data_IF_914436742949
#
_entry.id   IF_914436742949
#
_cell.length_a   1.000
_cell.length_b   1.000
_cell.length_c   1.000
_cell.angle_alpha   90.00
_cell.angle_beta   90.00
_cell.angle_gamma   90.00
#
_symmetry.space_group_name_H-M   'P 1'
#
loop_
_entity.id
_entity.type
_entity.pdbx_description
1 polymer ?
#
# COMPACT_ATOMS: atom_id res chain seq x y z
N UNK A 1 -3.06 -19.20 -6.66
CA UNK A 1 -2.92 -18.46 -7.81
C UNK A 1 -4.13 -16.81 -7.76
N UNK A 2 -3.76 -16.39 -8.60
CA UNK A 2 -4.79 -15.45 -8.66
C UNK A 2 -4.82 -14.51 -10.44
N UNK A 3 -6.24 -14.43 -10.57
CA UNK A 3 -6.69 -13.98 -11.93
C UNK A 3 -6.28 -12.34 -12.28
N UNK A 4 -6.06 -12.06 -13.15
CA UNK A 4 -5.53 -10.72 -13.74
C UNK A 4 -5.41 -10.33 -14.78
N UNK A 5 -5.51 -8.97 -15.44
CA UNK A 5 -5.40 -8.49 -16.08
C UNK A 5 -4.73 -7.83 -16.62
N UNK A 6 -3.81 -7.75 -17.52
CA UNK A 6 -2.90 -5.56 -18.05
C UNK A 6 -3.97 -5.77 -18.84
N UNK A 7 -3.92 -3.88 -18.57
CA UNK A 7 -4.37 -2.93 -19.39
C UNK A 7 -3.88 -2.86 -20.72
N UNK A 8 -4.27 -2.53 -21.95
CA UNK A 8 -3.70 -2.37 -23.47
C UNK A 8 -3.97 -0.89 -23.14
N UNK A 9 -3.14 -0.05 -24.56
CA UNK A 9 -3.62 1.17 -24.87
C UNK A 9 -4.99 1.43 -24.29
N UNK A 10 -5.26 2.88 -24.20
CA UNK A 10 -6.66 3.67 -24.02
C UNK A 10 -7.52 3.68 -25.74
N UNK A 11 -8.62 2.82 -25.44
CA UNK A 11 -9.28 2.89 -26.84
C UNK A 11 -10.46 3.72 -26.69
N UNK A 12 -11.29 3.99 -27.70
CA UNK A 12 -12.73 4.31 -27.94
C UNK A 12 -13.29 3.18 -27.30
N UNK A 13 -14.06 2.56 -26.76
CA UNK A 13 -15.42 1.53 -26.94
C UNK A 13 -16.58 1.81 -27.26
N UNK A 14 -17.28 1.02 -28.65
CA UNK A 14 -18.43 1.16 -28.97
C UNK A 14 -19.20 -0.02 -28.63
N UNK A 15 -20.42 0.03 -27.91
CA UNK A 15 -21.54 -1.10 -27.80
C UNK A 15 -20.74 -2.22 -26.60
N UNK A 16 -19.88 -1.11 -25.56
CA UNK A 16 -19.32 -2.24 -24.62
C UNK A 16 -20.68 -2.61 -23.79
N UNK A 17 -20.40 -4.18 -23.38
CA UNK A 17 -21.24 -4.83 -22.53
C UNK A 17 -21.56 -4.41 -21.29
N UNK A 18 -20.67 -3.31 -20.39
CA UNK A 18 -20.53 -2.82 -19.20
C UNK A 18 -20.88 -1.19 -19.70
N UNK A 19 -21.49 -0.86 -21.09
CA UNK A 19 -21.83 0.58 -21.11
C UNK A 19 -20.41 1.69 -21.13
N UNK A 20 -19.59 1.18 -21.19
CA UNK A 20 -18.06 2.07 -21.11
C UNK A 20 -17.94 2.30 -22.45
N UNK A 21 -17.50 4.05 -22.04
CA UNK A 21 -17.57 4.68 -23.55
C UNK A 21 -15.66 4.57 -24.25
N UNK A 22 -14.62 4.46 -22.48
CA UNK A 22 -13.25 4.08 -23.39
C UNK A 22 -12.93 2.63 -22.50
N UNK A 23 -11.68 1.90 -23.06
CA UNK A 23 -11.15 0.56 -22.50
C UNK A 23 -9.94 1.22 -22.59
N UNK A 24 -8.55 0.15 -21.80
CA UNK A 24 -7.53 0.14 -22.03
C UNK A 24 -6.85 1.22 -20.95
N UNK A 25 -5.27 1.27 -20.77
CA UNK A 25 -4.89 2.45 -20.02
C UNK A 25 -4.85 3.48 -20.04
N UNK A 26 -4.49 4.68 -19.15
CA UNK A 26 -4.25 5.95 -19.04
C UNK A 26 -3.78 6.21 -17.56
N UNK A 27 -2.67 7.25 -17.59
CA UNK A 27 -2.13 6.96 -16.10
C UNK A 27 -2.76 7.89 -15.10
N UNK A 28 -3.56 8.35 -15.27
CA UNK A 28 -4.09 9.37 -14.02
C UNK A 28 -5.60 8.39 -13.97
N UNK A 29 -5.75 6.82 -14.34
CA UNK A 29 -6.67 6.06 -13.81
C UNK A 29 -6.85 6.08 -12.25
N UNK A 30 -8.35 6.36 -11.46
CA UNK A 30 -8.40 6.28 -10.11
C UNK A 30 -8.75 4.26 -10.26
N UNK A 31 -8.76 4.35 -9.14
CA UNK A 31 -9.02 2.70 -8.64
C UNK A 31 -10.22 2.05 -9.36
N UNK A 32 -11.02 3.16 -8.67
CA UNK A 32 -12.78 2.39 -9.49
C UNK A 32 -13.14 2.55 -11.12
N UNK A 33 -11.98 3.45 -11.66
CA UNK A 33 -12.24 3.03 -13.60
C UNK A 33 -10.94 2.27 -13.65
N UNK A 34 -9.95 2.08 -13.22
CA UNK A 34 -9.31 0.71 -13.35
C UNK A 34 -9.80 -0.39 -13.50
N UNK A 35 -10.54 -0.40 -12.19
CA UNK A 35 -11.70 -2.04 -12.34
C UNK A 35 -12.36 -1.84 -13.04
N UNK A 36 -13.62 -1.05 -13.55
CA UNK A 36 -14.51 -0.87 -14.65
C UNK A 36 -13.70 -1.08 -15.69
N UNK A 37 -12.20 -0.58 -15.88
CA UNK A 37 -11.98 -1.15 -17.88
C UNK A 37 -11.54 -2.79 -17.54
N UNK A 38 -11.02 -2.90 -16.55
CA UNK A 38 -10.24 -4.33 -16.20
C UNK A 38 -11.39 -5.84 -15.80
N UNK A 39 -12.55 -5.24 -16.17
CA UNK A 39 -13.98 -6.42 -16.73
C UNK A 39 -14.22 -6.96 -17.18
N UNK A 40 -13.31 -6.57 -18.36
CA UNK A 40 -13.38 -6.83 -20.18
C UNK A 40 -14.64 -5.88 -20.60
N UNK A 41 -14.81 -6.92 -22.15
CA UNK A 41 -15.22 -7.99 -22.37
C UNK A 41 -13.54 -8.88 -22.61
N UNK A 42 -12.88 -9.77 -22.50
CA UNK A 42 -11.43 -10.12 -22.94
C UNK A 42 -11.31 -11.83 -22.90
N UNK A 43 -10.29 -12.29 -23.61
CA UNK A 43 -10.31 -13.38 -23.76
C UNK A 43 -9.62 -14.01 -22.31
N UNK A 44 -10.24 -15.47 -22.17
CA UNK A 44 -9.56 -16.12 -20.98
C UNK A 44 -10.54 -17.40 -20.83
N UNK A 45 -10.18 -17.98 -20.05
CA UNK A 45 -10.52 -19.60 -19.78
C UNK A 45 -11.94 -19.04 -18.60
N UNK A 46 -12.96 -19.27 -18.71
CA UNK A 46 -14.06 -19.18 -17.70
C UNK A 46 -13.82 -19.72 -16.23
N UNK A 47 -13.83 -21.06 -16.27
CA UNK A 47 -13.56 -21.56 -15.34
C UNK A 47 -12.62 -20.99 -14.20
N UNK A 48 -11.45 -21.15 -14.81
CA UNK A 48 -10.30 -20.62 -14.33
C UNK A 48 -10.48 -18.94 -13.51
N UNK A 49 -11.39 -18.05 -14.39
CA UNK A 49 -11.77 -17.53 -14.15
C UNK A 49 -12.95 -17.06 -12.54
N UNK A 50 -13.44 -17.87 -12.58
CA UNK A 50 -14.73 -18.49 -11.83
C UNK A 50 -14.32 -18.77 -9.96
N UNK A 51 -13.03 -19.27 -10.60
CA UNK A 51 -12.60 -20.55 -9.71
C UNK A 51 -11.69 -19.68 -8.53
N UNK A 52 -11.20 -18.21 -9.22
CA UNK A 52 -10.22 -17.46 -8.22
C UNK A 52 -10.99 -16.57 -7.66
N UNK A 53 -10.99 -16.09 -6.38
CA UNK A 53 -11.30 -14.98 -5.54
C UNK A 53 -11.26 -13.44 -5.98
N UNK A 54 -10.01 -13.37 -6.51
CA UNK A 54 -9.68 -11.99 -6.71
C UNK A 54 -9.19 -11.66 -8.89
N UNK A 55 -9.65 -10.55 -8.55
CA UNK A 55 -8.99 -9.84 -10.14
C UNK A 55 -8.07 -9.17 -9.93
N UNK A 56 -6.72 -8.85 -10.11
CA UNK A 56 -5.93 -8.21 -10.05
C UNK A 56 -5.72 -7.49 -11.96
N UNK A 57 -5.95 -6.21 -11.65
CA UNK A 57 -6.21 -5.02 -13.03
C UNK A 57 -4.86 -4.26 -13.00
N UNK A 58 -4.08 -4.30 -13.78
CA UNK A 58 -2.63 -3.73 -14.31
C UNK A 58 -2.46 -2.37 -15.05
N UNK A 59 -0.95 -1.90 -14.78
CA UNK A 59 -1.17 -1.46 -15.81
C UNK A 59 0.05 -1.68 -16.62
N UNK A 60 0.53 -1.17 -18.08
CA UNK A 60 0.95 -1.71 -18.78
C UNK A 60 2.54 -2.51 -18.65
N UNK A 61 3.21 -1.45 -16.99
CA UNK A 61 4.19 -2.18 -16.59
C UNK A 61 4.44 -2.86 -15.47
N UNK A 62 2.99 -3.34 -15.14
CA UNK A 62 2.39 -4.61 -14.46
C UNK A 62 2.37 -3.40 -13.35
N UNK A 63 1.78 -2.45 -12.88
CA UNK A 63 1.87 -1.92 -11.71
C UNK A 63 0.39 -2.33 -11.64
N UNK A 64 -0.29 -2.87 -10.15
CA UNK A 64 -1.47 -3.13 -9.87
C UNK A 64 -2.36 -1.80 -9.50
N UNK A 65 -2.78 -1.24 -10.56
CA UNK A 65 -4.21 -0.23 -10.32
C UNK A 65 -5.52 -0.48 -9.80
N UNK A 66 -5.83 -1.81 -9.56
CA UNK A 66 -7.15 -2.10 -8.75
C UNK A 66 -7.01 -3.73 -8.83
N UNK A 67 -7.65 -4.17 -7.37
CA UNK A 67 -8.02 -5.11 -7.13
C UNK A 67 -9.92 -5.80 -6.78
N UNK A 68 -10.50 -6.39 -7.40
CA UNK A 68 -11.79 -6.54 -6.75
C UNK A 68 -11.69 -8.18 -6.64
N UNK A 69 -12.82 -8.69 -5.80
CA UNK A 69 -13.77 -9.42 -5.63
C UNK A 69 -14.72 -10.28 -6.49
N UNK A 70 -13.97 -11.23 -7.47
CA UNK A 70 -14.58 -11.84 -8.11
C UNK A 70 -16.33 -12.63 -7.74
N UNK A 71 -17.15 -12.24 -8.50
CA UNK A 71 -18.67 -12.85 -7.50
C UNK A 71 -19.66 -13.73 -8.92
N UNK A 72 -18.78 -13.07 -10.08
CA UNK A 72 -19.31 -14.07 -11.91
C UNK A 72 -18.38 -13.79 -12.87
N UNK A 73 -19.04 -14.70 -13.70
CA UNK A 73 -18.44 -14.37 -15.18
C UNK A 73 -19.44 -14.59 -16.23
N UNK A 74 -19.26 -13.47 -17.10
CA UNK A 74 -20.37 -13.84 -18.03
C UNK A 74 -19.81 -13.67 -19.26
N UNK A 75 -20.37 -14.35 -20.23
CA UNK A 75 -19.37 -14.37 -21.66
C UNK A 75 -20.46 -13.42 -22.60
N UNK A 76 -19.60 -12.30 -23.03
CA UNK A 76 -20.16 -11.68 -23.86
C UNK A 76 -19.56 -11.93 -25.88
N UNK A 77 -19.79 -12.41 -27.06
CA UNK A 77 -19.17 -12.58 -28.11
C UNK A 77 -17.75 -12.82 -27.97
N UNK A 78 -17.98 -14.39 -27.03
CA UNK A 78 -16.49 -15.29 -27.20
C UNK A 78 -15.74 -14.90 -25.97
N UNK A 79 -15.60 -13.19 -25.55
CA UNK A 79 -15.43 -12.65 -24.75
C UNK A 79 -15.95 -12.65 -22.80
N UNK A 80 -14.74 -12.82 -22.21
CA UNK A 80 -15.31 -13.34 -20.68
C UNK A 80 -15.88 -11.61 -20.13
N UNK A 81 -16.67 -11.18 -19.25
CA UNK A 81 -16.90 -10.28 -18.35
C UNK A 81 -17.12 -10.83 -17.17
N UNK A 82 -16.09 -10.12 -16.54
CA UNK A 82 -16.08 -10.68 -14.82
C UNK A 82 -17.14 -9.52 -13.90
N UNK A 83 -18.01 -10.55 -13.20
CA UNK A 83 -18.80 -9.28 -12.32
C UNK A 83 -18.07 -9.29 -10.81
N UNK A 84 -17.93 -8.35 -10.08
CA UNK A 84 -17.56 -8.08 -8.92
C UNK A 84 -17.43 -6.86 -8.22
N UNK A 85 -16.99 -6.84 -6.87
CA UNK A 85 -16.82 -6.03 -6.47
C UNK A 85 -15.36 -5.40 -6.00
N UNK A 86 -15.36 -3.74 -6.22
CA UNK A 86 -13.48 -3.17 -6.14
C UNK A 86 -13.37 -3.57 -4.16
N UNK A 87 -12.28 -4.17 -4.05
CA UNK A 87 -11.68 -3.88 -2.96
C UNK A 87 -10.76 -2.84 -3.21
N UNK A 88 -11.70 -1.43 -1.82
CA UNK A 88 -11.14 -0.18 -2.01
C UNK A 88 -9.68 -0.47 -1.03
N UNK A 89 -8.58 0.20 -1.62
CA UNK A 89 -7.28 0.10 -0.87
C UNK A 89 -6.67 -0.53 -0.20
N UNK A 90 -6.96 -1.50 -1.13
CA UNK A 90 -6.59 -3.46 -0.96
C UNK A 90 -4.76 -2.90 -1.28
N UNK A 91 -3.99 -3.97 -0.56
CA UNK A 91 -2.68 -3.93 -0.29
C UNK A 91 -2.07 -4.06 -1.90
N UNK A 92 -2.07 -4.84 -2.66
CA UNK A 92 -1.59 -4.80 -3.65
C UNK A 92 -1.47 -3.64 -4.55
N UNK A 93 -2.53 -2.63 -4.47
CA UNK A 93 -2.18 -1.30 -5.09
C UNK A 93 -1.29 -0.46 -4.91
N UNK A 94 -0.70 0.05 -6.18
CA UNK A 94 0.46 0.38 -6.74
C UNK A 94 1.63 -0.15 -6.23
N UNK A 95 1.74 -1.64 -6.45
CA UNK A 95 2.79 -2.54 -6.58
C UNK A 95 2.96 -3.18 -7.85
N UNK A 96 3.70 -3.57 -8.11
CA UNK A 96 3.78 -4.28 -9.20
C UNK A 96 4.10 -5.86 -8.94
N UNK A 97 3.58 -6.45 -9.90
CA UNK A 97 4.03 -7.93 -9.95
C UNK A 97 4.74 -8.51 -10.28
N UNK A 98 5.27 -9.62 -9.60
CA UNK A 98 6.30 -10.07 -9.95
C UNK A 98 6.50 -11.40 -11.06
N UNK A 99 5.27 -11.81 -11.60
CA UNK A 99 5.64 -12.95 -12.57
C UNK A 99 4.69 -12.04 -13.45
N UNK A 100 5.79 -11.66 -14.59
CA UNK A 100 4.97 -10.48 -15.81
C UNK A 100 4.71 -10.77 -16.87
N UNK A 101 3.33 -10.61 -17.30
CA UNK A 101 2.29 -11.01 -18.41
C UNK A 101 2.58 -10.50 -19.72
N UNK A 102 2.96 -10.78 -20.76
CA UNK A 102 3.12 -10.18 -22.03
C UNK A 102 1.69 -10.10 -22.98
N UNK A 103 0.62 -10.21 -22.40
CA UNK A 103 -0.42 -10.48 -23.05
C UNK A 103 -1.11 -9.06 -22.34
N UNK A 104 -2.15 -8.24 -23.23
CA UNK A 104 -2.72 -7.39 -22.87
C UNK A 104 -4.22 -7.43 -23.11
N UNK A 105 -5.08 -6.89 -22.00
CA UNK A 105 -6.93 -7.48 -22.48
C UNK A 105 -7.11 -8.70 -22.26
N UNK A 106 -6.03 -9.37 -21.73
CA UNK A 106 -6.37 -11.41 -21.70
C UNK A 106 -6.68 -11.59 -20.19
N UNK A 107 -7.81 -12.68 -19.47
CA UNK A 107 -7.59 -13.06 -18.37
C UNK A 107 -6.77 -14.15 -18.24
N UNK A 108 -5.58 -13.76 -17.12
CA UNK A 108 -4.51 -14.77 -16.98
C UNK A 108 -4.15 -15.15 -15.55
N UNK A 109 -3.53 -16.12 -15.46
CA UNK A 109 -3.18 -16.72 -14.31
C UNK A 109 -2.16 -16.70 -13.71
N UNK A 110 -1.53 -16.48 -12.22
CA UNK A 110 -0.07 -16.76 -11.58
C UNK A 110 -0.27 -16.86 -10.43
N UNK A 111 0.85 -17.73 -9.68
CA UNK A 111 0.57 -17.52 -8.55
C UNK A 111 1.39 -16.53 -7.80
N UNK A 112 1.32 -16.10 -7.87
CA UNK A 112 1.26 -14.17 -7.22
C UNK A 112 1.40 -14.50 -5.55
N UNK A 113 0.62 -14.80 -4.75
CA UNK A 113 0.77 -14.86 -3.65
C UNK A 113 2.22 -15.71 -3.48
N UNK A 114 2.26 -16.56 -3.79
CA UNK A 114 3.46 -17.35 -3.70
C UNK A 114 4.93 -16.50 -3.54
N UNK A 115 5.00 -15.92 -5.09
CA UNK A 115 6.20 -14.77 -5.81
C UNK A 115 5.95 -13.96 -4.26
N UNK A 116 4.85 -12.82 -4.42
CA UNK A 116 4.65 -12.14 -3.41
C UNK A 116 5.22 -12.66 -2.23
N UNK A 117 5.00 -13.47 -1.23
CA UNK A 117 5.23 -13.81 0.00
C UNK A 117 6.84 -13.80 0.57
N UNK A 118 7.81 -13.76 -0.06
CA UNK A 118 9.16 -13.52 0.12
C UNK A 118 9.85 -12.40 -0.83
N UNK A 119 9.06 -11.40 -1.57
CA UNK A 119 9.86 -10.68 -2.05
C UNK A 119 10.03 -9.48 -1.61
N UNK A 120 11.01 -8.47 -2.59
CA UNK A 120 11.55 -7.25 -1.65
C UNK A 120 10.52 -6.12 -2.29
N UNK A 121 9.50 -6.41 -3.08
CA UNK A 121 8.17 -5.55 -3.07
C UNK A 121 7.28 -5.72 -2.21
N UNK A 122 7.03 -6.56 -1.57
CA UNK A 122 6.25 -7.22 -0.06
C UNK A 122 7.15 -6.06 0.89
N UNK A 123 8.36 -6.48 1.33
CA UNK A 123 8.81 -5.72 2.21
C UNK A 123 8.43 -4.29 1.93
N UNK A 124 9.14 -3.54 0.37
CA UNK A 124 8.55 -2.23 0.37
C UNK A 124 7.60 -1.79 1.35
N UNK A 125 6.33 -2.33 0.09
CA UNK A 125 4.99 -2.07 0.91
C UNK A 125 4.53 -2.28 2.36
N UNK A 126 5.22 -3.16 2.63
CA UNK A 126 5.31 -3.42 4.84
C UNK A 126 5.64 -1.93 5.00
N UNK A 127 6.83 -1.30 4.91
CA UNK A 127 7.34 -0.18 4.92
C UNK A 127 6.47 1.16 4.67
N UNK A 128 5.90 1.26 3.74
CA UNK A 128 4.75 2.58 2.71
C UNK A 128 3.87 2.15 3.71
N UNK A 129 3.18 1.38 3.94
CA UNK A 129 1.80 0.95 5.49
C UNK A 129 2.50 1.40 6.48
N UNK A 130 3.86 0.90 7.11
CA UNK A 130 4.06 1.32 8.10
C UNK A 130 4.24 3.20 8.71
N UNK A 131 4.99 3.53 7.44
CA UNK A 131 4.94 4.98 7.25
C UNK A 131 3.74 5.86 7.19
N UNK A 132 2.56 5.41 6.36
CA UNK A 132 1.05 5.46 6.38
C UNK A 132 0.59 5.76 7.83
N UNK A 133 0.52 4.61 8.39
CA UNK A 133 0.11 4.08 9.21
C UNK A 133 0.18 5.18 10.50
N UNK A 134 1.88 5.38 11.18
CA UNK A 134 2.48 6.38 11.59
C UNK A 134 1.41 8.14 11.65
N UNK A 135 1.83 8.08 10.49
CA UNK A 135 1.26 9.79 9.72
C UNK A 135 0.21 9.69 10.09
N UNK A 136 -1.11 9.10 10.18
CA UNK A 136 -2.35 8.42 9.77
C UNK A 136 -3.05 8.65 11.23
N UNK A 137 -2.10 8.36 12.05
CA UNK A 137 -2.43 8.38 13.63
C UNK A 137 -1.98 9.97 14.15
N UNK A 138 -1.03 10.26 13.82
CA UNK A 138 -0.33 12.05 14.10
C UNK A 138 -1.60 12.49 13.55
N UNK A 139 -1.53 12.63 12.72
CA UNK A 139 -2.49 13.90 11.63
C UNK A 139 -3.92 13.87 12.22
N UNK A 140 -4.50 12.44 12.93
CA UNK A 140 -5.74 12.51 13.52
C UNK A 140 -5.74 12.98 15.17
N UNK A 141 -4.77 12.64 15.65
CA UNK A 141 -4.45 12.89 16.93
C UNK A 141 -3.93 14.50 17.03
N UNK A 142 -3.44 15.12 16.08
CA UNK A 142 -3.19 16.56 16.13
C UNK A 142 -4.56 17.40 15.39
N UNK A 143 -5.73 16.57 14.59
CA UNK A 143 -7.29 17.48 14.16
C UNK A 143 -7.47 16.98 15.35
N UNK A 144 -7.75 16.14 15.86
CA UNK A 144 -8.29 16.23 17.36
C UNK A 144 -8.38 16.94 18.56
N UNK A 145 -6.86 17.24 18.48
CA UNK A 145 -6.54 18.37 19.25
C UNK A 145 -6.81 19.62 19.03
N UNK A 146 -6.77 19.96 18.16
CA UNK A 146 -7.51 21.49 17.62
C UNK A 146 -9.13 21.29 17.54
N UNK A 147 -10.16 19.95 17.22
CA UNK A 147 -11.67 20.35 17.29
C UNK A 147 -11.75 19.97 18.74
N UNK A 148 -11.14 19.62 19.64
CA UNK A 148 -11.29 19.96 21.15
C UNK A 148 -10.87 20.82 22.17
N UNK A 149 -10.18 21.99 21.06
CA UNK A 149 -9.58 22.80 21.67
C UNK A 149 -11.09 23.75 21.96
N UNK A 150 -11.26 24.67 23.48
CA UNK A 150 -11.93 25.76 23.72
C UNK A 150 -11.60 26.91 22.57
N UNK A 151 -13.09 27.30 22.27
CA UNK A 151 -12.88 28.54 21.54
C UNK A 151 -12.72 29.47 21.76
N UNK A 152 -12.77 29.67 23.00
CA UNK A 152 -12.30 31.28 23.64
C UNK A 152 -10.62 31.27 24.35
N UNK A 153 -10.23 29.87 24.03
CA UNK A 153 -8.42 29.67 24.04
C UNK A 153 -7.79 30.48 22.78
N UNK A 154 -6.68 31.01 23.35
CA UNK A 154 -5.92 31.63 22.48
C UNK A 154 -5.24 30.98 21.51
N UNK A 155 -5.63 30.91 20.16
CA UNK A 155 -4.99 30.42 19.03
C UNK A 155 -3.68 29.62 18.89
N UNK A 156 -2.91 30.66 19.30
CA UNK A 156 -1.78 30.64 19.02
C UNK A 156 -1.38 29.22 20.62
N UNK A 157 -2.04 28.83 21.51
CA UNK A 157 -1.42 28.29 22.51
C UNK A 157 -2.14 26.93 22.49
N UNK A 158 -3.46 26.69 21.42
CA UNK A 158 -4.21 25.86 20.67
C UNK A 158 -3.27 24.85 19.55
N UNK A 159 -2.91 25.88 19.06
CA UNK A 159 -2.12 25.30 17.61
C UNK A 159 -0.35 24.66 18.32
N UNK A 160 0.17 25.26 19.18
CA UNK A 160 1.32 24.90 20.13
C UNK A 160 0.88 23.38 20.78
N UNK A 161 -0.18 23.20 21.48
CA UNK A 161 -0.25 22.00 22.46
C UNK A 161 -0.80 21.04 21.46
N UNK A 162 -1.53 21.40 20.14
CA UNK A 162 -1.54 20.34 18.85
C UNK A 162 -0.39 19.92 18.38
N UNK A 163 0.55 20.68 18.13
CA UNK A 163 2.45 20.33 17.45
C UNK A 163 2.71 19.33 18.92
N UNK A 164 2.72 19.78 20.03
CA UNK A 164 3.15 18.89 20.80
C UNK A 164 2.67 17.63 21.22
N UNK A 165 1.00 17.43 20.78
CA UNK A 165 0.35 16.20 20.67
C UNK A 165 1.30 15.45 19.85
N UNK A 166 2.05 16.07 18.53
CA UNK A 166 2.61 15.06 17.71
C UNK A 166 3.84 15.15 17.97
N UNK A 167 4.51 14.86 19.34
CA UNK A 167 5.73 14.87 19.63
C UNK A 167 5.61 13.59 20.76
N UNK A 168 4.70 13.37 21.24
CA UNK A 168 4.68 12.30 22.16
C UNK A 168 4.73 11.16 21.39
N UNK A 169 3.45 10.47 20.84
CA UNK A 169 3.73 9.08 20.71
C UNK A 169 2.32 9.09 19.23
N UNK A 170 2.93 8.30 18.52
CA UNK A 170 3.63 7.23 18.31
C UNK A 170 4.91 7.47 17.25
N UNK A 171 6.56 7.34 17.95
CA UNK A 171 7.99 7.89 17.03
C UNK A 171 7.91 6.66 15.77
N UNK A 172 8.20 5.54 16.58
CA UNK A 172 8.27 4.55 15.42
C UNK A 172 7.32 3.16 15.28
N UNK A 173 7.63 2.55 14.11
CA UNK A 173 7.01 1.29 13.81
C UNK A 173 7.50 -0.09 13.84
N UNK A 174 7.04 -0.36 14.87
CA UNK A 174 8.17 -2.46 14.80
C UNK A 174 7.47 -2.79 13.49
N UNK A 175 8.19 -3.60 13.01
CA UNK A 175 7.79 -4.73 11.82
C UNK A 175 8.03 -6.16 12.12
N UNK A 176 6.86 -6.83 12.16
CA UNK A 176 7.01 -8.53 12.60
C UNK A 176 7.46 -9.07 11.11
N UNK A 177 7.99 -10.29 11.16
CA UNK A 177 8.35 -11.24 9.99
C UNK A 177 6.63 -11.38 8.93
N UNK A 178 5.34 -11.27 9.65
CA UNK A 178 4.43 -11.92 9.08
C UNK A 178 4.25 -10.38 8.38
N UNK A 179 4.52 -9.39 8.24
CA UNK A 179 4.19 -7.93 7.82
C UNK A 179 3.16 -7.11 9.00
N UNK A 180 2.88 -7.64 10.23
CA UNK A 180 2.07 -7.28 11.20
C UNK A 180 2.96 -5.82 11.53
N UNK A 181 2.04 -4.60 11.79
CA UNK A 181 3.33 -3.66 12.39
C UNK A 181 2.74 -2.81 13.85
N UNK A 182 2.73 -2.85 14.41
CA UNK A 182 2.66 -2.22 15.81
C UNK A 182 3.54 -0.76 15.94
N UNK A 183 2.88 0.07 16.69
CA UNK A 183 3.21 1.27 16.51
C UNK A 183 3.49 1.64 17.87
N UNK A 184 5.06 2.43 18.35
CA UNK A 184 5.61 2.95 19.21
C UNK A 184 6.03 4.22 19.33
N UNK A 185 6.43 4.30 21.04
CA UNK A 185 6.89 5.73 21.37
C UNK A 185 7.71 5.87 22.73
N UNK A 186 7.80 7.01 23.05
CA UNK A 186 9.54 7.67 23.79
C UNK A 186 9.27 6.88 25.52
N UNK A 187 9.35 5.42 25.32
CA UNK A 187 9.92 5.21 26.87
C UNK A 187 11.11 3.90 26.63
N UNK A 188 12.09 4.45 25.78
CA UNK A 188 13.20 4.30 25.66
C UNK A 188 14.32 5.63 25.63
N UNK A 189 13.90 6.39 26.49
CA UNK A 189 15.04 7.52 26.31
C UNK A 189 16.25 7.18 27.42
N UNK A 190 16.55 6.06 28.21
CA UNK A 190 17.52 5.78 28.87
C UNK A 190 18.31 4.84 28.62
N UNK A 191 18.28 3.68 27.66
CA UNK A 191 18.80 2.37 26.86
C UNK A 191 19.95 2.75 26.11
N UNK A 192 21.12 2.59 25.91
CA UNK A 192 22.02 2.27 25.46
C UNK A 192 21.52 0.98 24.56
N UNK A 193 21.04 1.97 22.77
CA UNK A 193 20.15 0.69 22.08
C UNK A 193 21.73 -0.86 21.55
N UNK A 194 22.35 -0.70 22.04
CA UNK A 194 23.30 -1.77 21.78
C UNK A 194 23.07 -2.34 22.89
N UNK A 195 22.80 -2.07 24.03
CA UNK A 195 22.79 -2.28 24.95
C UNK A 195 21.36 -3.31 25.84
N UNK A 196 20.20 -2.85 25.49
CA UNK A 196 19.06 -3.47 25.79
C UNK A 196 17.91 -3.79 24.68
N UNK A 197 18.37 -4.74 24.01
CA UNK A 197 17.13 -5.81 23.06
C UNK A 197 16.80 -6.25 24.14
N UNK A 198 16.02 -6.54 25.06
CA UNK A 198 15.26 -7.41 25.51
C UNK A 198 14.38 -7.94 24.11
N UNK A 199 14.31 -8.95 23.78
CA UNK A 199 14.44 -9.55 21.73
C UNK A 199 12.89 -9.58 21.41
N UNK A 200 12.45 -8.36 21.28
CA UNK A 200 11.50 -8.17 20.46
C UNK A 200 11.53 -9.33 18.95
N UNK A 201 12.54 -9.88 18.62
CA UNK A 201 13.09 -10.78 18.33
C UNK A 201 12.37 -12.14 18.43
N UNK A 202 12.35 -11.96 19.40
CA UNK A 202 11.71 -13.85 20.22
C UNK A 202 10.70 -13.67 19.80
N UNK A 203 9.54 -12.62 19.74
CA UNK A 203 8.38 -11.89 19.56
C UNK A 203 7.84 -12.05 18.09
N UNK A 204 9.08 -11.98 17.11
CA UNK A 204 9.22 -11.83 15.82
C UNK A 204 9.19 -10.64 15.05
N UNK A 205 9.60 -9.85 15.37
CA UNK A 205 9.54 -8.36 15.26
C UNK A 205 11.59 -8.83 14.17
N UNK A 206 11.36 -7.84 13.16
CA UNK A 206 12.44 -8.08 12.27
C UNK A 206 13.17 -6.76 12.27
N UNK A 207 12.32 -5.45 12.42
CA UNK A 207 12.98 -4.14 12.18
C UNK A 207 11.96 -3.26 12.41
N UNK A 208 12.36 -1.71 12.32
CA UNK A 208 11.85 -0.66 13.16
C UNK A 208 12.05 0.21 12.17
N UNK A 209 10.97 1.41 11.74
CA UNK A 209 10.81 2.31 10.78
C UNK A 209 10.84 3.70 12.00
N UNK A 210 11.63 4.73 12.04
CA UNK A 210 11.79 5.50 13.13
C UNK A 210 11.41 6.78 11.81
N UNK A 211 10.35 7.32 12.67
CA UNK A 211 10.16 8.94 11.67
C UNK A 211 11.39 9.83 11.27
N UNK A 212 12.04 9.84 12.79
CA UNK A 212 13.24 10.88 12.85
C UNK A 212 14.17 10.61 11.29
N UNK A 213 14.39 9.30 10.99
CA UNK A 213 15.42 8.43 10.34
C UNK A 213 14.55 8.86 8.92
N UNK A 214 13.22 8.70 8.90
CA UNK A 214 12.85 8.96 7.45
C UNK A 214 12.29 10.22 6.89
N UNK A 215 12.19 11.67 7.87
CA UNK A 215 12.31 12.71 7.61
C UNK A 215 13.55 13.89 8.12
N UNK A 216 14.54 12.69 8.44
CA UNK A 216 15.84 13.33 8.27
C UNK A 216 16.06 14.57 9.73
N UNK A 217 14.78 14.44 10.23
CA UNK A 217 14.22 15.63 11.39
C UNK A 217 15.08 15.37 12.62
N UNK A 218 16.36 15.19 13.27
CA UNK A 218 16.36 15.39 15.06
C UNK A 218 15.80 16.65 15.35
N UNK A 219 14.21 16.54 15.47
CA UNK A 219 13.52 17.31 16.26
C UNK A 219 12.08 17.56 15.84
N UNK A 220 11.43 18.51 15.85
CA UNK A 220 10.12 18.65 16.25
C UNK A 220 9.04 17.84 14.41
N UNK A 221 8.22 17.25 14.68
CA UNK A 221 7.50 17.01 13.86
C UNK A 221 7.06 18.06 13.19
N UNK A 222 6.28 17.76 12.44
CA UNK A 222 5.53 19.01 11.40
C UNK A 222 4.56 18.09 10.72
N UNK A 223 3.39 19.15 11.28
CA UNK A 223 2.14 18.35 10.59
C UNK A 223 1.85 18.63 8.98
N UNK A 224 2.45 19.78 8.32
CA UNK A 224 2.10 20.21 6.50
C UNK A 224 3.10 18.69 5.82
N UNK A 225 4.14 18.37 6.44
CA UNK A 225 4.94 17.00 6.11
C UNK A 225 4.18 16.16 6.27
N UNK A 226 3.21 15.59 7.33
CA UNK A 226 3.06 14.36 7.88
C UNK A 226 1.46 13.92 7.21
N UNK A 227 1.10 15.16 6.84
CA UNK A 227 -0.35 15.20 5.94
C UNK A 227 -0.35 14.42 4.49
N UNK A 228 0.70 14.57 3.70
CA UNK A 228 1.11 13.85 2.83
C UNK A 228 0.86 12.52 2.57
N UNK A 229 1.96 12.32 3.53
CA UNK A 229 2.25 10.90 3.74
C UNK A 229 1.15 9.62 4.59
N UNK A 230 0.11 10.75 4.84
CA UNK A 230 -1.53 9.70 4.53
C UNK A 230 -2.08 8.92 3.20
N UNK A 231 -1.17 9.66 2.28
CA UNK A 231 -1.43 8.78 1.43
C UNK A 231 -0.25 7.16 1.00
N UNK A 232 -0.82 6.68 0.36
CA UNK A 232 0.42 5.33 0.26
C UNK A 232 2.00 6.38 -0.96
N UNK A 233 0.86 6.60 -1.88
CA UNK A 233 1.83 7.25 -3.18
C UNK A 233 3.28 8.21 -2.49
N UNK A 234 2.49 8.71 -1.44
CA UNK A 234 3.56 9.70 -1.17
C UNK A 234 4.57 9.49 -0.06
N UNK A 235 3.85 8.39 0.58
CA UNK A 235 4.87 7.72 1.80
C UNK A 235 5.82 6.85 0.78
N UNK A 236 5.55 5.96 -0.36
CA UNK A 236 6.11 5.50 -1.23
C UNK A 236 7.28 6.03 -2.05
N UNK A 237 7.17 7.74 -2.45
CA UNK A 237 7.88 8.64 -2.89
C UNK A 237 8.48 9.00 -1.90
N UNK A 238 8.40 9.08 -1.05
CA UNK A 238 9.27 9.67 0.21
C UNK A 238 10.57 8.48 0.71
N UNK A 239 10.29 7.53 1.24
CA UNK A 239 10.87 6.32 1.18
C UNK A 239 12.11 6.03 -0.28
N UNK A 240 11.59 6.02 -1.08
CA UNK A 240 12.49 5.54 -2.47
C UNK A 240 13.18 7.08 -2.68
N UNK A 241 13.24 7.97 -2.15
CA UNK A 241 13.73 9.05 -1.89
C UNK A 241 15.56 8.71 -1.19
N UNK A 242 15.16 7.88 -0.11
CA UNK A 242 15.80 7.85 1.04
C UNK A 242 16.47 6.62 0.59
N UNK A 243 16.04 5.75 -0.39
CA UNK A 243 16.96 4.63 -0.99
C UNK A 243 16.56 3.34 -0.41
N UNK A 244 15.78 2.41 -0.81
CA UNK A 244 14.70 1.21 -0.53
C UNK A 244 16.13 0.31 0.28
N UNK A 245 17.32 0.44 0.11
CA UNK A 245 18.34 -0.45 0.61
C UNK A 245 18.80 -0.03 2.11
N UNK A 246 18.83 1.27 2.16
CA UNK A 246 18.77 2.07 3.43
C UNK A 246 18.01 1.68 4.26
N UNK A 247 16.46 2.16 4.02
CA UNK A 247 15.30 1.68 4.79
C UNK A 247 15.10 0.23 4.97
N UNK A 248 15.03 -0.42 4.18
CA UNK A 248 15.27 -2.04 4.40
C UNK A 248 16.16 -2.69 5.20
N UNK A 249 16.54 -2.31 5.82
CA UNK A 249 17.92 -2.64 6.72
C UNK A 249 17.92 -4.38 7.25
N UNK A 250 17.22 -4.85 7.89
CA UNK A 250 16.94 -5.91 8.36
C UNK A 250 15.97 -7.20 7.75
N UNK A 251 14.63 -6.82 7.64
CA UNK A 251 13.35 -7.11 6.82
C UNK A 251 13.94 -8.42 5.89
N UNK A 252 15.22 -7.75 4.63
CA UNK A 252 15.53 -8.95 4.00
C UNK A 252 16.52 -9.47 4.04
N UNK A 253 17.24 -9.61 5.16
CA UNK A 253 18.45 -9.95 5.48
C UNK A 253 18.10 -11.25 6.56
N UNK A 254 16.94 -11.22 7.31
CA UNK A 254 16.54 -12.13 8.31
C UNK A 254 15.58 -13.04 7.44
N UNK A 255 15.52 -13.18 6.45
CA UNK A 255 14.75 -14.23 5.38
C UNK A 255 15.93 -15.29 4.94
N UNK A 256 17.03 -14.72 5.35
CA UNK A 256 17.87 -15.74 4.60
C UNK A 256 18.35 -16.92 5.25
N UNK A 257 18.29 -18.26 4.94
CA UNK A 257 18.84 -19.16 6.28
C UNK A 257 20.06 -19.23 6.24
N UNK A 258 20.91 -18.70 7.36
CA UNK A 258 22.52 -19.37 7.39
C UNK A 258 22.82 -20.39 6.41
N UNK A 259 23.89 -19.79 5.28
CA UNK A 259 24.17 -21.03 4.33
C UNK A 259 25.14 -21.67 5.17
#
# INVERSE_FOLDING_TARGET
MASRVRLGNLREARDHPLGMTETGFRADLTQPEAFARGRGPFPGDADSVRSERELFVTAPDDEVLAVATVTGVREHDGELVVDGHLVVDHDRVGTRLLIRTPAENVFSFADEESAWAGSIERARWVYVRALVEVATVKTASYDRRLAGADPAADPEVTLATANETMQVVPRYVMIHRSGKLRLGGPYADTADWDGHVEPWTDYGYVDCLRLDDVLGTSGDLDIDVLRPLTSRAAAAELLESLGWDKVIRRFVDDRTPPQ
#
